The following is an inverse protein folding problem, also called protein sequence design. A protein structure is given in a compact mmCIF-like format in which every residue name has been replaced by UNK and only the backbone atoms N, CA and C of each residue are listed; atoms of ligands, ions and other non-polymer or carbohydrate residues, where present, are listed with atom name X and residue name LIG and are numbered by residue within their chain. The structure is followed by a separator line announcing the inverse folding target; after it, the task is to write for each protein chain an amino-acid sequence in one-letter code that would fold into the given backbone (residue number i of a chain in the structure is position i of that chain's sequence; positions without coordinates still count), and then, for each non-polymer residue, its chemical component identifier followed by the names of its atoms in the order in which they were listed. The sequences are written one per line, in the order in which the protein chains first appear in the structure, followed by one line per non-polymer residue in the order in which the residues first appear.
data_IF_212147111724
#
_entry.id   IF_212147111724
#
_cell.length_a   1.000
_cell.length_b   1.000
_cell.length_c   1.000
_cell.angle_alpha   90.00
_cell.angle_beta   90.00
_cell.angle_gamma   90.00
#
_symmetry.space_group_name_H-M   'P 1'
#
loop_
_entity.id
_entity.type
_entity.pdbx_description
1 polymer ?
#
# COMPACT_ATOMS: atom_id res chain seq x y z
N UNK A 1 13.60 -9.12 4.75
CA UNK A 1 12.78 -7.80 4.91
C UNK A 1 14.31 -7.12 5.22
N UNK A 2 14.90 -6.05 4.60
CA UNK A 2 15.78 -5.32 4.59
C UNK A 2 15.12 -3.94 4.94
N UNK A 3 14.76 -3.31 6.38
CA UNK A 3 14.52 -2.00 6.63
C UNK A 3 15.25 -0.87 5.65
N UNK A 4 14.38 0.57 6.03
CA UNK A 4 14.99 1.51 4.93
C UNK A 4 16.52 2.13 5.32
N UNK A 5 17.74 2.44 4.67
CA UNK A 5 18.70 2.44 4.84
C UNK A 5 18.57 4.19 6.40
N UNK A 6 17.47 5.08 6.15
CA UNK A 6 17.09 5.66 7.64
C UNK A 6 15.93 6.60 6.90
N UNK A 7 15.19 7.35 7.52
CA UNK A 7 13.92 7.99 7.98
C UNK A 7 14.16 9.08 6.91
N UNK A 8 13.59 9.58 6.07
CA UNK A 8 13.78 10.33 4.71
C UNK A 8 14.05 10.11 3.27
N UNK A 9 13.96 11.07 2.86
CA UNK A 9 14.56 10.70 1.28
C UNK A 9 16.01 10.41 1.30
N UNK A 10 16.20 9.75 0.07
CA UNK A 10 17.47 9.15 -0.35
C UNK A 10 17.57 8.75 -1.74
N UNK A 11 18.37 8.91 -2.11
CA UNK A 11 18.05 7.71 -3.99
C UNK A 11 18.43 6.67 -3.69
N UNK A 12 17.31 6.21 -4.75
CA UNK A 12 16.82 4.79 -4.49
C UNK A 12 15.72 4.23 -3.22
N UNK A 13 15.49 5.09 -2.60
CA UNK A 13 14.90 4.65 -1.73
C UNK A 13 13.46 4.30 -2.07
N UNK A 14 12.92 4.38 -3.38
CA UNK A 14 11.87 3.70 -3.81
C UNK A 14 12.18 2.17 -4.39
N UNK A 15 13.58 2.05 -4.81
CA UNK A 15 14.10 0.53 -5.47
C UNK A 15 13.75 -0.30 -4.24
N UNK A 16 15.09 0.46 -3.38
CA UNK A 16 15.25 0.02 -2.01
C UNK A 16 13.78 -0.68 -1.39
N UNK A 17 12.90 0.01 -1.67
CA UNK A 17 11.16 -0.61 -1.02
C UNK A 17 10.85 -1.55 -1.89
N UNK A 18 10.74 -1.30 -3.34
CA UNK A 18 9.89 -2.66 -4.50
C UNK A 18 10.93 -3.89 -4.13
N UNK A 19 12.29 -3.70 -4.09
CA UNK A 19 13.18 -4.78 -3.73
C UNK A 19 12.85 -5.44 -2.30
N UNK A 20 12.51 -5.03 -1.02
CA UNK A 20 11.71 -5.74 -0.65
C UNK A 20 10.28 -6.15 -0.49
N UNK A 21 9.63 -5.58 -1.40
CA UNK A 21 8.08 -6.08 -1.67
C UNK A 21 8.02 -7.15 -2.64
N UNK A 22 9.19 -7.43 -3.26
CA UNK A 22 9.31 -8.28 -4.49
C UNK A 22 8.83 -9.74 -4.36
N UNK A 23 9.71 -10.36 -3.25
CA UNK A 23 9.03 -11.61 -2.79
C UNK A 23 7.92 -11.27 -2.57
N UNK A 24 7.43 -10.97 -1.66
CA UNK A 24 5.57 -11.09 -1.52
C UNK A 24 4.52 -10.80 -1.99
N UNK A 25 5.31 -9.54 -3.32
CA UNK A 25 4.27 -9.44 -4.28
C UNK A 25 4.03 -10.70 -5.42
N UNK A 26 5.22 -11.22 -6.02
CA UNK A 26 5.36 -12.53 -6.52
C UNK A 26 4.37 -13.58 -6.26
N UNK A 27 4.79 -13.96 -4.65
CA UNK A 27 3.97 -14.82 -4.54
C UNK A 27 2.17 -15.17 -4.24
N UNK A 28 1.88 -13.74 -4.31
CA UNK A 28 0.66 -13.26 -4.53
C UNK A 28 -0.02 -13.15 -5.88
N UNK A 29 1.40 -13.29 -6.96
CA UNK A 29 0.33 -13.24 -8.41
C UNK A 29 0.34 -14.60 -8.22
N UNK A 30 1.76 -15.52 -8.08
CA UNK A 30 1.66 -17.06 -7.93
C UNK A 30 -0.16 -17.68 -7.37
N UNK A 31 -0.15 -17.02 -6.26
CA UNK A 31 -1.55 -17.55 -5.46
C UNK A 31 -2.55 -17.10 -6.43
N UNK A 32 -2.95 -15.85 -7.31
CA UNK A 32 -3.96 -15.96 -8.29
C UNK A 32 -3.83 -16.62 -9.25
N UNK A 33 -2.38 -17.24 -9.60
CA UNK A 33 -2.44 -17.70 -11.05
C UNK A 33 -2.79 -19.79 -10.92
N UNK A 34 -2.82 -19.87 -8.99
CA UNK A 34 -3.11 -21.21 -8.73
C UNK A 34 -4.34 -21.05 -8.65
N UNK A 35 -5.24 -20.31 -8.54
CA UNK A 35 -6.53 -20.02 -8.23
C UNK A 35 -7.14 -20.01 -9.86
N UNK A 36 -6.57 -19.97 -10.74
CA UNK A 36 -6.79 -19.89 -12.08
C UNK A 36 -6.86 -18.63 -13.03
N UNK A 37 -6.67 -17.60 -11.90
CA UNK A 37 -6.44 -16.08 -12.67
C UNK A 37 -5.39 -15.86 -13.59
N UNK A 38 -5.65 -14.99 -14.49
CA UNK A 38 -4.33 -14.29 -15.69
C UNK A 38 -3.63 -14.05 -15.10
N UNK A 39 -2.59 -13.45 -14.63
CA UNK A 39 -1.39 -12.40 -14.46
C UNK A 39 -1.75 -11.18 -14.20
N UNK A 40 -2.02 -10.49 -15.30
CA UNK A 40 -2.75 -9.47 -15.80
C UNK A 40 -4.01 -8.94 -14.96
N UNK A 41 -4.87 -10.07 -14.83
CA UNK A 41 -6.00 -9.25 -13.66
C UNK A 41 -5.67 -9.78 -12.37
N UNK A 42 -4.56 -10.41 -11.91
CA UNK A 42 -3.82 -10.30 -10.64
C UNK A 42 -3.88 -8.81 -10.40
N UNK A 43 -2.64 -8.62 -11.90
CA UNK A 43 -1.82 -7.24 -11.15
C UNK A 43 -3.12 -5.87 -10.92
N UNK A 44 -3.94 -5.75 -12.37
CA UNK A 44 -5.11 -5.11 -12.08
C UNK A 44 -5.65 -4.75 -10.65
N UNK A 45 -5.82 -6.31 -9.96
CA UNK A 45 -6.59 -6.42 -8.47
C UNK A 45 -5.91 -6.02 -7.59
N UNK A 46 -4.63 -5.89 -7.85
CA UNK A 46 -3.54 -5.49 -6.83
C UNK A 46 -3.39 -4.07 -6.70
N UNK A 47 -3.08 -3.68 -7.72
CA UNK A 47 -3.41 -1.83 -8.08
C UNK A 47 -4.55 -1.37 -7.49
N UNK A 48 -5.55 -2.16 -8.51
CA UNK A 48 -6.97 -1.30 -7.31
C UNK A 48 -6.86 -1.15 -6.13
N UNK A 49 -6.45 -2.50 -5.20
CA UNK A 49 -6.56 -3.03 -3.86
C UNK A 49 -6.00 -1.52 -3.20
N UNK A 50 -4.54 -1.35 -3.61
CA UNK A 50 -3.89 -0.19 -3.16
C UNK A 50 -4.65 0.78 -3.20
N UNK A 51 -5.17 1.46 -4.13
CA UNK A 51 -5.40 2.79 -4.35
C UNK A 51 -6.94 2.61 -3.52
N UNK A 52 -7.67 1.75 -3.48
CA UNK A 52 -8.60 1.81 -2.88
C UNK A 52 -8.34 2.11 -1.30
N UNK A 53 -7.28 0.96 -0.37
CA UNK A 53 -6.59 1.49 0.80
C UNK A 53 -6.07 2.81 0.78
N UNK A 54 -5.09 3.42 0.07
CA UNK A 54 -4.66 4.33 0.45
C UNK A 54 -5.51 5.83 0.50
N UNK A 55 -6.94 5.29 -0.20
CA UNK A 55 -8.10 6.40 -0.08
C UNK A 55 -8.85 6.03 1.03
N UNK A 56 -8.85 4.56 1.43
CA UNK A 56 -9.53 5.12 2.72
C UNK A 56 -8.53 5.43 4.03
N UNK A 57 -7.08 5.17 4.22
CA UNK A 57 -6.36 6.14 4.87
C UNK A 57 -6.86 7.29 4.93
N UNK A 58 -6.65 7.78 4.00
CA UNK A 58 -6.95 9.85 3.92
C UNK A 58 -7.58 9.42 4.28
N UNK A 59 -9.40 9.26 3.78
CA UNK A 59 -10.55 9.60 4.24
C UNK A 59 -10.25 9.47 5.84
N UNK A 60 -9.90 8.56 6.48
CA UNK A 60 -10.03 8.16 8.00
C UNK A 60 -9.30 9.23 8.80
N UNK A 61 -8.11 9.77 8.28
CA UNK A 61 -7.10 10.82 9.02
C UNK A 61 -8.59 11.99 8.67
N UNK A 62 -9.11 12.23 7.78
CA UNK A 62 -9.69 13.41 7.34
C UNK A 62 -10.70 13.27 8.33
N UNK A 63 -11.13 12.54 8.34
CA UNK A 63 -12.34 12.26 9.38
C UNK A 63 -12.12 12.29 10.79
N UNK A 64 -10.92 11.56 11.27
CA UNK A 64 -10.54 12.12 12.69
C UNK A 64 -10.06 13.66 12.88
N UNK A 65 -9.32 14.17 12.25
CA UNK A 65 -9.29 15.68 12.05
C UNK A 65 -10.46 16.41 12.49
N UNK A 66 -11.20 15.78 11.47
CA UNK A 66 -12.77 16.50 11.69
C UNK A 66 -13.46 16.37 12.86
N UNK A 67 -13.39 15.25 13.80
CA UNK A 67 -14.14 15.08 15.11
C UNK A 67 -13.86 15.80 15.82
N UNK A 68 -11.66 15.54 15.73
CA UNK A 68 -11.27 16.45 17.17
C UNK A 68 -11.54 18.06 16.53
N UNK A 69 -11.58 18.85 15.86
CA UNK A 69 -12.11 20.19 15.30
C UNK A 69 -13.72 19.90 16.39
N UNK A 70 -14.25 19.20 15.72
CA UNK A 70 -16.00 19.51 16.50
C UNK A 70 -15.69 19.34 18.22
N UNK A 71 -14.95 18.18 18.76
CA UNK A 71 -15.02 18.19 20.29
C UNK A 71 -13.92 19.24 21.09
N UNK A 72 -13.22 19.80 20.17
CA UNK A 72 -12.33 21.34 20.96
C UNK A 72 -13.34 22.74 20.64
N UNK A 73 -15.08 22.58 20.24
CA UNK A 73 -15.94 23.52 19.80
C UNK A 73 -16.60 23.08 20.71
N UNK A 74 -16.80 22.23 21.63
CA UNK A 74 -17.74 21.90 22.97
C UNK A 74 -16.90 22.10 24.03
#
# INVERSE_FOLDING_TARGET
MHPPKHLGSYPGRDVDLQENLEEGFTALIIAAENAGWLPFEAYQAVISLAEAHACADISNEAMADFLEKMNRQR
#
